data_IF_681956684002
#
_entry.id   IF_681956684002
#
_cell.length_a   1.000
_cell.length_b   1.000
_cell.length_c   1.000
_cell.angle_alpha   90.00
_cell.angle_beta   90.00
_cell.angle_gamma   90.00
#
_symmetry.space_group_name_H-M   'P 1'
#
loop_
_entity.id
_entity.type
_entity.pdbx_description
1 polymer ?
#
# COMPACT_ATOMS: atom_id res chain seq x y z
N UNK A 1 25.52 -1.20 6.71
CA UNK A 1 24.87 -1.37 6.00
C UNK A 1 25.50 -1.12 4.60
N UNK A 2 25.11 -2.00 3.78
CA UNK A 2 25.45 -1.83 2.39
C UNK A 2 25.19 -1.33 1.15
N UNK A 3 25.28 0.34 1.24
CA UNK A 3 25.15 1.21 0.34
C UNK A 3 24.35 1.20 -0.13
N UNK A 4 23.41 0.07 -0.31
CA UNK A 4 21.71 0.28 -1.14
C UNK A 4 21.00 1.66 -0.79
N UNK A 5 21.20 3.04 0.32
CA UNK A 5 20.49 3.65 -0.20
C UNK A 5 20.35 4.91 -1.25
N UNK A 6 19.40 5.17 -1.61
CA UNK A 6 19.59 6.50 -2.43
C UNK A 6 18.55 7.05 -2.41
N UNK A 7 18.30 8.75 -2.80
CA UNK A 7 17.01 9.33 -2.27
C UNK A 7 16.15 9.37 -3.36
N UNK A 8 16.03 9.00 -4.53
CA UNK A 8 15.00 8.60 -5.75
C UNK A 8 15.10 7.29 -6.39
N UNK A 9 15.25 6.32 -5.66
CA UNK A 9 15.55 5.33 -6.59
C UNK A 9 14.38 4.45 -6.61
N UNK A 10 14.30 4.01 -8.62
CA UNK A 10 13.46 3.74 -9.19
C UNK A 10 12.72 1.94 -8.76
N UNK A 11 11.70 1.70 -8.80
CA UNK A 11 11.35 0.44 -8.84
C UNK A 11 12.43 -0.24 -9.30
N UNK A 12 13.20 -1.62 -9.17
CA UNK A 12 13.54 -2.57 -9.91
C UNK A 12 14.68 -2.29 -10.19
N UNK A 13 15.51 -0.98 -9.64
CA UNK A 13 17.28 -1.12 -9.60
C UNK A 13 18.21 -1.24 -8.34
N UNK A 14 17.40 -2.10 -7.76
CA UNK A 14 17.76 -2.86 -6.62
C UNK A 14 18.55 -1.35 -5.51
N UNK A 15 18.17 -0.51 -5.15
CA UNK A 15 18.69 0.37 -4.64
C UNK A 15 17.36 1.02 -3.63
N UNK A 16 17.50 1.06 -2.74
CA UNK A 16 16.09 1.38 -1.43
C UNK A 16 16.37 2.77 -1.51
N UNK A 17 14.96 3.43 -1.25
CA UNK A 17 14.81 5.09 -1.11
C UNK A 17 15.15 5.27 0.39
N UNK A 18 15.54 6.18 1.52
CA UNK A 18 15.35 6.87 2.29
C UNK A 18 14.31 5.21 3.45
N UNK A 19 14.23 4.51 3.91
CA UNK A 19 12.78 4.07 4.73
C UNK A 19 12.02 4.98 5.41
N UNK A 20 12.53 6.30 6.02
CA UNK A 20 12.11 6.93 6.41
C UNK A 20 10.93 7.72 5.67
N UNK A 21 10.78 7.79 4.56
CA UNK A 21 10.24 8.33 3.79
C UNK A 21 9.34 6.97 2.78
N UNK A 22 9.21 6.16 3.62
CA UNK A 22 7.75 5.19 3.21
C UNK A 22 6.96 5.23 3.83
N UNK A 23 5.74 4.74 3.81
CA UNK A 23 4.48 4.76 4.61
C UNK A 23 4.25 2.87 4.29
N UNK A 24 4.47 2.68 5.75
CA UNK A 24 4.04 1.42 5.84
C UNK A 24 2.58 1.12 6.41
N UNK A 25 2.26 0.09 5.79
CA UNK A 25 0.76 -0.38 5.91
C UNK A 25 0.36 -1.70 6.39
N UNK A 26 -0.08 -2.00 7.38
CA UNK A 26 -0.18 -3.42 8.10
C UNK A 26 -2.03 -3.45 7.64
N UNK A 27 -2.62 -4.69 6.60
CA UNK A 27 -4.20 -4.64 6.58
C UNK A 27 -3.86 -6.17 6.62
N UNK A 28 -5.22 -6.36 6.67
CA UNK A 28 -5.75 -7.75 6.09
C UNK A 28 -6.74 -8.18 5.16
N UNK A 29 -7.15 -9.07 4.61
CA UNK A 29 -7.35 -9.29 3.43
C UNK A 29 -7.81 -10.75 3.05
N UNK A 30 -9.37 -11.20 2.65
CA UNK A 30 -9.40 -12.52 2.23
C UNK A 30 -9.39 -12.73 0.57
N UNK A 31 -8.28 -13.16 -0.04
CA UNK A 31 -8.69 -13.33 -1.37
C UNK A 31 -9.07 -14.89 -2.22
N UNK A 32 -9.34 -15.22 -3.50
CA UNK A 32 -9.29 -16.21 -4.26
C UNK A 32 -9.07 -15.35 -5.62
N UNK A 33 -8.13 -16.50 -6.16
CA UNK A 33 -8.11 -15.98 -7.86
C UNK A 33 -7.28 -14.90 -8.01
N UNK A 34 -7.39 -13.97 -7.00
CA UNK A 34 -7.29 -12.62 -7.00
C UNK A 34 -5.79 -12.02 -6.60
N UNK A 35 -5.35 -11.03 -6.73
CA UNK A 35 -4.55 -9.75 -6.21
C UNK A 35 -4.93 -8.42 -5.78
N UNK A 36 -4.45 -8.24 -4.27
CA UNK A 36 -4.94 -6.61 -4.27
C UNK A 36 -3.76 -5.77 -3.93
N UNK A 37 -3.64 -4.86 -4.17
CA UNK A 37 -3.12 -3.47 -3.81
C UNK A 37 -3.83 -2.34 -3.06
N UNK A 38 -2.84 -1.44 -2.72
CA UNK A 38 -3.21 -0.38 -2.01
C UNK A 38 -2.75 0.62 -2.08
N UNK A 39 -2.62 2.14 -2.19
CA UNK A 39 -2.50 3.13 -2.19
C UNK A 39 -2.65 4.29 -0.86
N UNK A 40 -1.63 5.16 -0.60
CA UNK A 40 -1.76 6.02 0.18
C UNK A 40 -1.48 7.81 -0.51
N UNK A 41 -2.61 8.48 -0.09
CA UNK A 41 -2.30 9.92 -0.85
C UNK A 41 -1.38 10.61 0.61
N UNK A 42 -0.88 11.58 -0.19
CA UNK A 42 -0.26 12.56 0.39
C UNK A 42 0.26 13.74 -0.68
N UNK A 43 0.36 15.18 0.20
CA UNK A 43 0.63 16.16 -0.50
C UNK A 43 1.78 15.86 -1.30
N UNK A 44 2.03 16.34 -2.57
CA UNK A 44 3.23 16.38 -2.98
C UNK A 44 4.50 17.47 -2.33
N UNK A 45 5.60 17.33 -2.80
CA UNK A 45 6.29 18.85 -2.20
C UNK A 45 5.93 20.00 -3.16
N UNK A 46 5.33 20.30 -3.88
CA UNK A 46 4.08 21.41 -4.07
C UNK A 46 3.06 21.51 -3.49
N UNK A 47 2.68 20.86 -2.39
CA UNK A 47 1.42 21.19 -1.75
C UNK A 47 0.25 20.77 -2.14
N UNK A 48 0.04 19.83 -3.38
CA UNK A 48 -1.30 18.91 -4.48
C UNK A 48 -1.17 17.43 -3.73
N UNK A 49 -2.33 17.29 -3.66
CA UNK A 49 -2.68 15.18 -3.01
C UNK A 49 -2.70 14.93 -4.07
N UNK A 50 -1.59 13.54 -3.94
CA UNK A 50 -1.22 13.17 -4.97
C UNK A 50 -1.21 11.69 -4.26
N UNK A 51 -1.88 10.38 -5.43
CA UNK A 51 -1.62 8.80 -4.93
C UNK A 51 -0.44 8.15 -5.44
N UNK A 52 -0.14 7.44 -4.07
CA UNK A 52 1.16 6.43 -4.90
C UNK A 52 0.68 4.83 -4.05
N UNK A 53 1.13 4.23 -5.41
CA UNK A 53 0.66 3.34 -5.69
C UNK A 53 1.52 1.98 -4.84
N UNK A 54 1.50 0.89 -4.10
CA UNK A 54 1.99 -0.01 -3.46
C UNK A 54 2.63 -1.12 -4.87
N UNK A 55 2.10 -1.43 -5.88
CA UNK A 55 3.02 -2.40 -6.60
C UNK A 55 3.62 -1.63 -7.64
N UNK A 56 3.62 0.10 -7.62
CA UNK A 56 4.35 0.70 -8.49
C UNK A 56 4.44 0.57 -10.02
N UNK A 57 2.81 0.05 -10.48
CA UNK A 57 2.76 -0.46 -11.59
C UNK A 57 3.71 -1.91 -12.08
N UNK A 58 3.99 -2.51 -11.62
CA UNK A 58 4.90 -3.94 -11.49
C UNK A 58 3.59 -4.98 -10.97
N UNK A 59 3.10 -5.85 -12.07
CA UNK A 59 1.96 -6.69 -10.69
C UNK A 59 2.75 -8.11 -10.31
N UNK A 60 4.26 -7.98 -10.44
CA UNK A 60 4.97 -9.06 -9.39
C UNK A 60 5.08 -8.53 -7.78
N UNK A 61 4.76 -6.86 -7.35
CA UNK A 61 4.61 -6.77 -6.62
C UNK A 61 3.24 -6.52 -5.95
N UNK A 62 2.17 -6.79 -6.19
CA UNK A 62 0.77 -6.90 -6.17
C UNK A 62 0.66 -8.11 -4.82
N UNK A 63 -0.06 -8.11 -4.27
CA UNK A 63 -0.26 -9.21 -2.62
C UNK A 63 -1.40 -10.44 -3.29
N UNK A 64 -0.72 -11.29 -3.28
CA UNK A 64 -1.45 -12.76 -3.88
C UNK A 64 -1.92 -13.58 -2.51
N UNK A 65 -1.88 -13.03 -1.42
CA UNK A 65 -2.26 -14.09 -0.23
C UNK A 65 -3.17 -13.63 0.27
N UNK A 66 -3.99 -14.35 1.25
CA UNK A 66 -5.22 -14.49 2.62
C UNK A 66 -4.13 -13.91 3.69
N UNK A 67 -5.15 -13.63 4.79
CA UNK A 67 -4.63 -12.75 5.99
C UNK A 67 -4.04 -11.74 5.85
N UNK A 68 -2.78 -11.18 7.42
CA UNK A 68 -2.55 -10.33 7.15
C UNK A 68 -1.28 -9.60 6.55
N UNK A 69 -0.65 -8.91 6.03
CA UNK A 69 0.12 -8.37 5.22
C UNK A 69 0.96 -7.17 5.54
N UNK A 70 1.97 -7.11 5.53
CA UNK A 70 2.73 -5.73 5.73
C UNK A 70 3.49 -5.04 3.87
N UNK A 71 2.84 -4.39 3.81
CA UNK A 71 3.77 -3.38 2.61
C UNK A 71 4.46 -1.71 2.82
N UNK A 72 4.89 -1.33 2.07
CA UNK A 72 5.37 -0.28 1.98
C UNK A 72 5.00 0.63 0.61
N UNK A 73 4.78 2.15 0.83
CA UNK A 73 4.88 2.71 -0.36
C UNK A 73 5.83 3.82 -0.06
N UNK A 74 6.98 4.06 -1.38
CA UNK A 74 7.60 5.41 -0.65
C UNK A 74 7.01 6.38 -1.54
N UNK A 75 7.12 7.51 -0.46
CA UNK A 75 6.81 8.73 -0.97
C UNK A 75 8.22 9.72 -1.46
N UNK A 76 7.54 10.72 -2.33
CA UNK A 76 8.63 11.51 -3.18
C UNK A 76 9.47 12.49 -1.78
N UNK A 77 10.60 13.15 -2.02
CA UNK A 77 11.18 13.65 -1.03
C UNK A 77 9.89 15.32 -0.93
N UNK A 78 10.16 15.68 0.20
CA UNK A 78 9.20 16.49 0.67
C UNK A 78 7.43 16.11 0.96
N UNK A 79 6.68 14.92 0.62
CA UNK A 79 5.67 14.64 0.69
C UNK A 79 5.17 14.71 1.96
N UNK A 80 4.12 15.01 2.64
CA UNK A 80 3.48 15.69 3.06
C UNK A 80 2.67 14.40 4.04
N UNK A 81 2.36 14.10 5.10
CA UNK A 81 2.08 13.52 5.89
C UNK A 81 0.74 12.52 4.60
N UNK A 82 0.55 11.34 5.25
CA UNK A 82 -0.55 10.17 4.47
C UNK A 82 -1.78 10.70 5.27
N UNK A 83 -2.94 10.84 4.33
CA UNK A 83 -4.07 11.14 4.54
C UNK A 83 -5.24 10.18 3.94
N UNK A 84 -5.07 9.12 3.70
CA UNK A 84 -5.78 8.20 3.36
C UNK A 84 -5.47 7.25 2.74
N UNK A 85 -6.22 5.83 2.43
CA UNK A 85 -5.57 4.69 1.97
C UNK A 85 -6.48 4.43 1.18
N UNK A 86 -6.81 3.52 -0.01
CA UNK A 86 -7.14 2.98 -0.96
C UNK A 86 -6.92 1.81 -1.25
N UNK A 87 -7.69 0.34 -1.97
CA UNK A 87 -7.77 -0.85 -2.60
C UNK A 87 -8.14 -0.72 -3.76
N UNK A 88 -7.55 -1.51 -4.46
CA UNK A 88 -8.03 -2.60 -5.74
C UNK A 88 -7.37 -3.79 -5.88
N UNK A 89 -8.49 -4.43 -6.12
CA UNK A 89 -8.19 -6.20 -6.34
C UNK A 89 -8.20 -6.24 -8.49
N UNK A 90 -7.34 -7.03 -8.25
CA UNK A 90 -7.04 -7.65 -9.54
C UNK A 90 -7.08 -8.91 -9.84
N UNK A 91 -7.95 -9.18 -10.95
CA UNK A 91 -7.55 -10.77 -11.32
C UNK A 91 -6.19 -11.25 -11.45
N UNK A 92 -6.03 -12.36 -10.89
CA UNK A 92 -4.86 -13.36 -10.88
C UNK A 92 -4.47 -13.76 -11.60
N UNK A 93 -3.56 -13.99 -13.00
CA UNK A 93 -3.62 -14.60 -14.11
C UNK A 93 -2.27 -15.39 -14.07
N UNK A 94 -2.73 -16.86 -13.74
CA UNK A 94 -2.15 -18.23 -13.53
C UNK A 94 -2.36 -19.10 -14.04
N UNK A 95 -1.99 -20.04 -14.75
CA UNK A 95 -2.13 -20.98 -15.71
C UNK A 95 -3.13 -22.06 -14.22
N UNK A 96 -3.07 -21.83 -12.76
CA UNK A 96 -3.44 -22.20 -11.61
C UNK A 96 -4.74 -22.19 -11.42
N UNK A 97 -4.89 -20.43 -11.64
CA UNK A 97 -5.95 -19.67 -10.96
C UNK A 97 -7.54 -20.17 -11.91
N UNK A 98 -8.32 -21.30 -11.26
CA UNK A 98 -9.62 -21.66 -11.45
C UNK A 98 -10.26 -21.43 -10.61
N UNK A 99 -11.25 -20.51 -11.45
CA UNK A 99 -12.42 -20.49 -10.40
C UNK A 99 -13.01 -18.77 -10.38
N UNK A 100 -14.26 -17.94 -9.91
CA UNK A 100 -14.06 -17.07 -9.65
C UNK A 100 -13.66 -16.30 -8.85
N UNK A 101 -12.86 -14.96 -9.22
CA UNK A 101 -11.71 -14.11 -8.69
C UNK A 101 -12.97 -13.21 -7.44
N UNK A 102 -11.72 -13.42 -5.90
CA UNK A 102 -12.94 -12.07 -5.04
C UNK A 102 -11.51 -11.61 -4.15
N UNK A 103 -11.90 -10.47 -3.53
CA UNK A 103 -10.57 -9.83 -2.95
C UNK A 103 -12.16 -9.36 -1.83
N UNK A 104 -11.72 -9.54 -0.31
CA UNK A 104 -12.53 -8.72 0.59
C UNK A 104 -11.23 -8.20 1.80
N UNK A 105 -11.24 -7.30 2.12
CA UNK A 105 -10.50 -6.18 2.89
C UNK A 105 -11.47 -6.25 4.33
N UNK A 106 -10.33 -6.77 5.38
CA UNK A 106 -11.30 -6.93 6.74
C UNK A 106 -10.64 -6.11 7.67
N UNK A 107 -9.42 -5.64 7.24
CA UNK A 107 -8.80 -4.93 8.23
C UNK A 107 -7.73 -3.75 7.88
N UNK A 108 -7.71 -2.70 8.64
CA UNK A 108 -6.00 -2.30 8.34
C UNK A 108 -6.03 -1.75 9.87
N UNK A 109 -4.83 -2.22 10.28
CA UNK A 109 -4.19 -2.72 11.80
C UNK A 109 -3.21 -1.36 11.88
N UNK A 110 -2.64 -0.70 10.57
CA UNK A 110 -1.78 0.22 11.34
C UNK A 110 -1.45 0.78 9.80
N UNK A 111 -1.46 2.34 9.69
CA UNK A 111 -0.31 3.31 8.70
C UNK A 111 0.35 4.38 10.03
N UNK A 112 1.64 4.50 9.08
CA UNK A 112 2.93 4.83 9.51
C UNK A 112 3.82 5.20 9.02
N UNK A 113 5.03 6.21 9.42
CA UNK A 113 6.15 6.14 8.70
C UNK A 113 7.14 5.97 10.16
N UNK A 114 8.61 5.83 9.95
CA UNK A 114 9.60 5.58 11.20
C UNK A 114 10.13 7.04 10.94
N UNK A 115 10.29 7.15 12.33
CA UNK A 115 10.74 8.44 12.66
C UNK A 115 12.38 8.34 12.56
N UNK A 116 13.16 9.43 13.24
CA UNK A 116 14.74 9.89 13.09
C UNK A 116 15.72 8.62 13.69
N UNK A 117 15.08 7.55 14.73
CA UNK A 117 15.24 6.55 15.10
C UNK A 117 15.19 5.49 14.40
N UNK A 118 15.09 5.40 13.41
CA UNK A 118 14.38 4.45 12.45
C UNK A 118 13.30 3.58 13.43
N UNK A 119 12.48 3.91 14.14
CA UNK A 119 11.10 3.61 14.97
C UNK A 119 9.93 3.77 14.39
N UNK A 120 8.95 3.04 14.76
CA UNK A 120 7.87 2.83 14.17
C UNK A 120 6.97 3.94 14.63
N UNK A 121 6.27 4.91 14.12
CA UNK A 121 5.85 6.15 14.49
C UNK A 121 4.28 5.76 14.69
N UNK A 122 3.73 6.50 15.76
CA UNK A 122 2.55 6.26 16.01
C UNK A 122 1.29 6.27 14.78
N UNK A 123 0.15 5.30 14.68
CA UNK A 123 -0.25 4.72 13.47
C UNK A 123 -1.08 6.07 12.99
N UNK A 124 -1.75 6.63 11.85
CA UNK A 124 -2.45 7.43 11.69
C UNK A 124 -3.78 6.98 10.74
N UNK A 125 -3.98 5.99 11.19
CA UNK A 125 -5.06 4.98 10.49
C UNK A 125 -5.56 3.59 11.26
N UNK A 126 -6.61 3.67 11.78
CA UNK A 126 -7.05 2.07 11.84
C UNK A 126 -8.16 1.94 11.49
N UNK A 127 -8.76 0.68 11.17
CA UNK A 127 -10.43 0.74 10.28
C UNK A 127 -10.13 -0.78 10.27
N UNK A 128 -11.67 -1.59 11.02
CA UNK A 128 -11.84 -2.55 11.02
C UNK A 128 -13.16 -3.13 9.95
N UNK A 129 -13.84 -3.66 9.48
CA UNK A 129 -15.26 -3.92 8.87
C UNK A 129 -15.02 -5.23 7.79
N UNK A 130 -15.85 -4.71 6.54
CA UNK A 130 -15.99 -6.07 5.45
C UNK A 130 -16.09 -4.63 4.47
N UNK A 131 -15.13 -4.92 3.62
CA UNK A 131 -15.02 -3.93 1.99
C UNK A 131 -14.72 -5.56 0.83
N UNK A 132 -16.37 -5.50 0.04
CA UNK A 132 -15.74 -6.69 -0.99
C UNK A 132 -15.25 -5.69 -2.04
N UNK A 133 -14.36 -5.40 -3.07
CA UNK A 133 -13.86 -5.08 -3.91
C UNK A 133 -14.09 -5.25 -5.22
N UNK A 134 -14.14 -4.94 -6.29
CA UNK A 134 -14.74 -4.95 -7.56
C UNK A 134 -13.46 -5.88 -8.43
N UNK A 135 -13.55 -6.70 -8.99
CA UNK A 135 -11.97 -7.57 -9.47
C UNK A 135 -11.94 -6.54 -10.69
N UNK A 136 -10.44 -6.26 -10.72
CA UNK A 136 -10.27 -5.50 -11.94
C UNK A 136 -11.16 -3.92 -12.11
N UNK A 137 -12.31 -3.64 -11.29
CA UNK A 137 -12.71 -2.30 -11.28
C UNK A 137 -12.01 -0.77 -10.50
N UNK A 138 -12.86 -0.42 -10.03
CA UNK A 138 -12.06 0.94 -9.39
C UNK A 138 -11.49 0.53 -8.04
N UNK A 139 -10.62 1.80 -7.38
CA UNK A 139 -10.12 1.99 -6.17
C UNK A 139 -11.28 2.45 -5.13
N UNK A 140 -11.67 1.67 -4.02
CA UNK A 140 -12.11 1.58 -2.76
C UNK A 140 -11.01 2.71 -1.56
N UNK A 141 -11.91 4.12 -1.47
CA UNK A 141 -11.34 4.77 -0.40
C UNK A 141 -11.94 4.74 0.94
N UNK A 142 -10.63 4.96 1.76
CA UNK A 142 -10.78 5.01 3.15
C UNK A 142 -9.78 5.99 3.53
N UNK A 143 -10.71 7.53 3.88
CA UNK A 143 -10.02 8.16 4.41
C UNK A 143 -9.89 8.56 5.74
N UNK A 144 -8.84 8.95 6.37
CA UNK A 144 -8.57 9.00 7.90
C UNK A 144 -8.91 10.17 8.61
N UNK A 145 -9.81 9.91 9.47
CA UNK A 145 -11.12 10.39 10.37
C UNK A 145 -12.41 10.48 9.82
N UNK A 146 -12.74 9.42 9.10
CA UNK A 146 -14.32 9.26 8.39
C UNK A 146 -14.91 8.60 9.94
N UNK A 147 -15.47 9.18 10.55
CA UNK A 147 -16.40 8.19 11.60
C UNK A 147 -17.73 7.57 11.00
#
# INVERSE_FOLDING_TARGET
>A
REGKIREDAAAGSGLIPDPRRFVYVEACTELRNAAVVFSIRAADRDGHDAWYDSDRGMPEFRIVRTGCFRGAVPLPAGAGPASAIRFRAFTKRDEHSQGPSAVTVTRVNRVFTLDRAYLPSTSRFEWTGSIVLEIDGDWHDLVFGGR
#
